data_IF_549108992619
#
_entry.id   IF_549108992619
#
_cell.length_a   1.000
_cell.length_b   1.000
_cell.length_c   1.000
_cell.angle_alpha   90.00
_cell.angle_beta   90.00
_cell.angle_gamma   90.00
#
_symmetry.space_group_name_H-M   'P 1'
#
loop_
_entity.id
_entity.type
_entity.pdbx_description
1 polymer ?
#
# COMPACT_ATOMS: atom_id res chain seq x y z
N UNK A 1 20.87 -20.58 -14.90
CA UNK A 1 19.46 -19.20 -14.91
C UNK A 1 18.56 -19.50 -13.41
N UNK A 2 18.91 -18.00 -12.87
CA UNK A 2 18.02 -17.72 -11.66
C UNK A 2 16.91 -17.30 -12.21
N UNK A 3 15.87 -17.64 -11.89
CA UNK A 3 14.49 -17.57 -12.11
C UNK A 3 13.80 -16.24 -11.38
N UNK A 4 13.69 -15.55 -11.94
CA UNK A 4 13.30 -13.88 -11.07
C UNK A 4 11.95 -14.48 -10.27
N UNK A 5 11.61 -14.28 -9.38
CA UNK A 5 10.54 -14.30 -8.75
C UNK A 5 9.81 -13.11 -9.16
N UNK A 6 8.30 -13.26 -8.90
CA UNK A 6 7.10 -12.49 -9.15
C UNK A 6 6.79 -11.59 -7.63
N UNK A 7 7.15 -10.49 -7.84
CA UNK A 7 7.63 -9.65 -6.36
C UNK A 7 6.05 -9.23 -6.53
N UNK A 8 5.11 -8.38 -7.45
CA UNK A 8 4.25 -8.03 -7.21
C UNK A 8 3.60 -7.29 -8.53
N UNK A 9 1.87 -7.22 -9.32
CA UNK A 9 1.91 -6.79 -10.19
C UNK A 9 1.42 -4.96 -9.99
N UNK A 10 1.76 -4.32 -11.14
CA UNK A 10 1.50 -3.06 -10.71
C UNK A 10 0.26 -2.58 -12.08
N UNK A 11 -0.91 -1.79 -11.80
CA UNK A 11 -1.26 -1.30 -13.29
C UNK A 11 -1.39 0.07 -13.16
N UNK A 12 -0.83 0.82 -14.35
CA UNK A 12 -0.56 2.15 -14.74
C UNK A 12 -2.25 3.24 -14.47
N UNK A 13 -2.09 4.00 -13.29
CA UNK A 13 -3.36 4.98 -13.68
C UNK A 13 -2.68 6.39 -14.35
N UNK A 14 -3.49 6.64 -15.78
CA UNK A 14 -3.50 7.76 -16.33
C UNK A 14 -4.17 8.97 -15.86
N UNK A 15 -3.53 10.40 -16.80
CA UNK A 15 -4.96 11.36 -16.90
C UNK A 15 -5.17 11.47 -18.18
N UNK A 16 -6.28 12.43 -18.35
CA UNK A 16 -6.83 12.90 -19.24
C UNK A 16 -6.37 12.59 -20.15
N UNK A 17 -4.66 13.17 -21.01
CA UNK A 17 -3.83 13.25 -21.70
C UNK A 17 -3.09 11.86 -21.62
N UNK A 18 -3.45 10.86 -21.33
CA UNK A 18 -3.04 9.47 -21.05
C UNK A 18 -1.09 9.05 -20.84
N UNK A 19 -1.09 10.31 -20.00
CA UNK A 19 0.22 10.52 -19.53
C UNK A 19 0.44 9.27 -18.23
N UNK A 20 1.32 8.74 -17.68
CA UNK A 20 0.88 8.33 -16.34
C UNK A 20 1.04 9.30 -15.16
N UNK A 21 -0.13 8.62 -14.24
CA UNK A 21 0.18 9.70 -12.93
C UNK A 21 0.96 8.70 -11.92
N UNK A 22 0.45 7.60 -11.48
CA UNK A 22 1.09 6.97 -10.96
C UNK A 22 0.62 5.36 -11.54
N UNK A 23 0.79 4.44 -9.94
CA UNK A 23 0.18 3.06 -9.99
C UNK A 23 0.18 2.06 -9.42
N UNK A 24 -1.20 1.87 -9.34
CA UNK A 24 -1.37 0.82 -8.04
C UNK A 24 -0.62 -0.31 -7.96
N UNK A 25 -0.71 -1.05 -7.22
CA UNK A 25 0.45 -2.14 -6.54
C UNK A 25 -0.78 -2.83 -6.29
N UNK A 26 -0.86 -4.23 -7.09
CA UNK A 26 -1.46 -5.32 -6.74
C UNK A 26 -0.80 -6.70 -6.04
N UNK A 27 -0.95 -6.32 -4.93
CA UNK A 27 -0.27 -7.88 -4.40
C UNK A 27 -1.11 -9.18 -4.87
N UNK A 28 0.07 -10.18 -5.72
CA UNK A 28 -0.54 -11.06 -5.74
C UNK A 28 -0.74 -12.36 -5.07
N UNK A 29 -1.09 -13.31 -3.99
CA UNK A 29 -0.67 -14.20 -3.55
C UNK A 29 -0.28 -15.31 -4.45
N UNK A 30 0.93 -16.30 -4.43
CA UNK A 30 1.88 -16.39 -5.32
C UNK A 30 1.38 -18.06 -5.97
N UNK A 31 -0.16 -18.35 -5.72
CA UNK A 31 -0.79 -19.45 -6.24
C UNK A 31 -2.20 -20.01 -6.76
N UNK A 32 -2.21 -20.21 -8.07
CA UNK A 32 -3.05 -20.77 -8.64
C UNK A 32 -4.41 -19.95 -9.14
N UNK A 33 -4.22 -19.87 -10.79
CA UNK A 33 -5.23 -18.97 -11.32
C UNK A 33 -6.16 -18.07 -10.76
N UNK A 34 -5.53 -16.93 -12.34
CA UNK A 34 -6.20 -15.97 -13.05
C UNK A 34 -7.45 -15.73 -13.07
N UNK A 35 -8.40 -16.32 -12.15
CA UNK A 35 -9.74 -16.26 -12.33
C UNK A 35 -10.22 -16.35 -10.84
N UNK A 36 -9.35 -16.48 -10.18
CA UNK A 36 -9.85 -16.31 -8.28
C UNK A 36 -9.40 -15.64 -7.67
N UNK A 37 -9.31 -14.28 -7.61
CA UNK A 37 -8.80 -13.09 -6.73
C UNK A 37 -9.83 -12.37 -6.62
N UNK A 38 -10.54 -13.27 -5.14
CA UNK A 38 -11.64 -12.34 -4.44
C UNK A 38 -11.91 -13.66 -3.27
N UNK A 39 -11.17 -12.56 -2.36
CA UNK A 39 -10.89 -12.41 -1.23
C UNK A 39 -9.70 -13.26 0.00
N UNK A 40 -9.67 -11.80 0.33
CA UNK A 40 -8.26 -11.44 1.87
C UNK A 40 -7.32 -10.98 1.46
N UNK A 41 -6.83 -9.92 0.30
CA UNK A 41 -5.82 -9.46 -0.10
C UNK A 41 -5.01 -7.87 1.27
N UNK A 42 -5.99 -7.86 1.98
CA UNK A 42 -5.73 -7.00 2.95
C UNK A 42 -4.54 -7.40 3.71
N UNK A 43 -4.42 -8.14 4.54
CA UNK A 43 -3.17 -8.92 5.27
C UNK A 43 -1.90 -9.21 4.63
N UNK A 44 -1.95 -9.63 3.56
CA UNK A 44 -0.80 -9.85 2.50
C UNK A 44 -0.40 -8.55 1.84
N UNK A 45 -1.00 -7.39 2.07
CA UNK A 45 -0.59 -5.71 1.26
C UNK A 45 0.23 -5.38 2.45
N UNK A 46 -0.62 -5.26 3.52
CA UNK A 46 0.06 -4.62 5.12
C UNK A 46 1.40 -5.61 5.15
N UNK A 47 1.63 -6.74 4.78
CA UNK A 47 3.21 -7.53 5.29
C UNK A 47 3.87 -6.97 4.01
N UNK A 48 3.33 -6.67 2.71
CA UNK A 48 4.29 -6.64 1.32
C UNK A 48 4.64 -5.41 1.66
N UNK A 49 4.18 -4.21 2.18
CA UNK A 49 4.47 -2.69 2.07
C UNK A 49 5.74 -2.46 3.64
N UNK A 50 4.91 -3.52 4.59
CA UNK A 50 6.03 -3.38 5.94
C UNK A 50 7.40 -3.97 5.10
N UNK A 51 7.52 -5.16 3.94
CA UNK A 51 9.10 -5.34 3.36
C UNK A 51 9.12 -4.14 2.26
N UNK A 52 8.47 -3.34 1.42
CA UNK A 52 9.20 -2.78 0.54
C UNK A 52 9.36 -1.03 0.78
N UNK A 53 10.24 -0.83 0.17
CA UNK A 53 11.22 0.19 0.79
C UNK A 53 11.11 1.39 0.01
N UNK A 54 11.11 2.77 0.02
CA UNK A 54 11.35 3.92 -0.72
C UNK A 54 11.87 3.25 -2.08
N UNK A 55 13.23 2.91 -2.04
CA UNK A 55 13.80 2.72 -3.14
C UNK A 55 12.98 1.33 -4.29
N UNK A 56 12.56 0.45 -3.31
CA UNK A 56 11.52 -0.42 -4.35
C UNK A 56 10.56 -0.02 -4.49
N UNK A 57 9.98 0.68 -3.90
CA UNK A 57 9.08 1.75 -4.31
C UNK A 57 9.00 2.28 -5.74
N UNK A 58 10.03 3.48 -5.67
CA UNK A 58 10.63 3.73 -7.14
C UNK A 58 11.16 3.26 -7.92
N UNK A 59 11.65 1.74 -8.05
CA UNK A 59 12.43 1.20 -9.01
C UNK A 59 10.55 0.31 -9.32
N UNK A 60 9.77 -0.05 -9.13
CA UNK A 60 8.53 -0.42 -9.30
C UNK A 60 7.70 0.72 -10.07
N UNK A 61 7.29 2.18 -9.37
CA UNK A 61 6.59 2.53 -10.27
C UNK A 61 7.87 3.89 -11.11
N UNK A 62 8.87 3.52 -10.82
CA UNK A 62 9.68 4.88 -12.06
C UNK A 62 9.68 5.93 -11.04
N UNK A 63 9.49 6.06 -10.29
CA UNK A 63 9.20 7.18 -9.38
C UNK A 63 8.06 7.96 -9.40
N UNK A 64 6.86 7.32 -10.05
CA UNK A 64 5.46 7.74 -10.03
C UNK A 64 4.85 7.50 -8.14
N UNK A 65 4.02 7.81 -7.93
CA UNK A 65 3.15 7.88 -6.48
C UNK A 65 2.16 6.24 -6.48
N UNK A 66 2.89 5.31 -5.58
CA UNK A 66 2.69 4.38 -5.43
C UNK A 66 0.60 3.86 -5.28
N UNK A 67 -0.36 3.56 -5.67
CA UNK A 67 -1.47 3.52 -5.34
C UNK A 67 -2.15 2.30 -4.75
N UNK A 68 -2.01 1.98 -3.32
CA UNK A 68 -2.09 1.19 -2.03
C UNK A 68 -3.19 1.21 -1.52
N UNK A 69 -3.75 -0.37 -1.38
CA UNK A 69 -4.89 -0.54 -0.55
C UNK A 69 -4.39 -0.24 1.12
N UNK A 70 -5.05 0.16 1.90
CA UNK A 70 -4.91 -0.15 3.55
C UNK A 70 -6.05 -0.47 4.11
N UNK A 71 -5.80 -1.13 4.81
CA UNK A 71 -7.04 -1.83 5.99
C UNK A 71 -6.93 -0.93 6.94
N UNK A 72 -7.99 -1.00 8.05
CA UNK A 72 -8.91 0.10 8.59
C UNK A 72 -7.55 0.33 9.84
N UNK A 73 -6.96 -1.23 10.21
CA UNK A 73 -5.96 -1.42 11.26
C UNK A 73 -4.30 -0.72 10.77
N UNK A 74 -4.21 -0.93 9.17
CA UNK A 74 -3.07 -0.03 9.14
C UNK A 74 -3.18 0.99 9.12
N UNK A 75 -4.32 2.01 8.50
CA UNK A 75 -4.59 3.21 9.10
C UNK A 75 -4.36 3.76 10.19
N UNK A 76 -4.46 3.04 11.28
CA UNK A 76 -4.18 3.46 12.45
C UNK A 76 -2.86 3.27 12.85
N UNK A 77 -1.76 2.26 12.33
CA UNK A 77 -0.75 2.57 12.32
C UNK A 77 -0.21 3.94 12.20
N UNK A 78 1.25 3.81 12.38
CA UNK A 78 1.88 5.48 11.12
C UNK A 78 2.17 5.07 10.04
N UNK A 79 2.11 4.99 9.11
CA UNK A 79 2.51 4.74 7.70
C UNK A 79 3.97 5.03 7.42
N UNK A 80 4.94 4.02 6.72
CA UNK A 80 6.57 4.23 6.78
C UNK A 80 6.89 4.71 6.05
N UNK A 81 6.20 5.57 4.80
CA UNK A 81 6.36 5.73 3.53
C UNK A 81 6.55 7.33 3.69
N UNK A 82 6.88 7.77 2.40
CA UNK A 82 7.24 9.73 2.39
C UNK A 82 5.70 9.89 1.51
N UNK A 83 5.07 10.48 2.06
CA UNK A 83 3.88 11.26 1.73
C UNK A 83 3.22 11.63 0.20
N UNK A 84 4.83 11.49 -0.38
CA UNK A 84 4.39 12.25 -2.32
C UNK A 84 4.83 10.83 -2.72
N UNK A 85 5.39 9.57 -2.21
CA UNK A 85 5.78 8.29 -2.77
C UNK A 85 4.44 7.80 -2.99
N UNK A 86 3.58 7.45 -2.09
CA UNK A 86 2.33 6.97 -1.78
C UNK A 86 0.75 7.56 -1.93
N UNK A 87 -0.19 7.20 -2.56
CA UNK A 87 -1.45 7.83 -2.29
C UNK A 87 -2.37 6.13 -1.44
N UNK A 88 -2.44 6.59 -0.34
CA UNK A 88 -3.44 5.84 0.44
C UNK A 88 -4.52 5.53 0.07
N UNK A 89 -4.97 4.46 -0.19
CA UNK A 89 -6.61 3.58 -0.56
C UNK A 89 -7.18 3.33 0.66
N UNK A 90 -8.21 3.92 1.03
CA UNK A 90 -9.35 3.53 1.91
C UNK A 90 -9.77 2.27 1.39
N UNK A 91 -10.21 1.38 1.98
CA UNK A 91 -11.15 0.11 1.25
C UNK A 91 -12.69 0.42 2.39
N UNK A 92 -13.73 0.04 1.02
CA UNK A 92 -14.92 0.55 0.96
C UNK A 92 -15.69 -0.36 2.36
N UNK A 93 -14.95 -1.39 2.75
CA UNK A 93 -15.73 -2.79 3.99
C UNK A 93 -15.10 -1.91 5.11
N UNK A 94 -14.03 -0.83 5.54
CA UNK A 94 -13.58 0.35 6.77
C UNK A 94 -14.98 0.51 7.34
N UNK A 95 -14.74 0.14 8.60
CA UNK A 95 -15.73 0.72 9.47
C UNK A 95 -15.58 1.96 9.77
N UNK A 96 -16.62 3.00 9.91
CA UNK A 96 -16.00 4.35 10.03
C UNK A 96 -16.60 5.02 10.84
N UNK A 97 -15.89 5.27 12.35
CA UNK A 97 -15.56 5.62 13.41
C UNK A 97 -15.29 6.74 13.56
N UNK A 98 -15.36 7.72 14.88
CA UNK A 98 -14.82 8.82 15.08
C UNK A 98 -13.51 8.88 15.06
N UNK A 99 -12.86 7.64 15.57
CA UNK A 99 -11.31 8.00 15.84
C UNK A 99 -10.81 7.39 14.45
N UNK A 100 -11.31 7.09 13.51
CA UNK A 100 -11.03 6.39 11.90
C UNK A 100 -11.20 8.10 11.85
N UNK A 101 -11.65 8.66 11.36
CA UNK A 101 -12.34 9.92 10.84
C UNK A 101 -11.16 10.78 11.06
N UNK A 102 -11.01 11.07 13.08
CA UNK A 102 -9.56 11.68 13.48
C UNK A 102 -8.18 11.08 12.30
N UNK A 103 -7.87 9.76 12.10
CA UNK A 103 -7.08 9.39 12.04
C UNK A 103 -6.96 9.84 10.19
N UNK A 104 -7.98 10.01 9.44
CA UNK A 104 -7.77 10.05 8.02
C UNK A 104 -7.38 11.86 8.15
N UNK A 105 -8.13 12.64 9.08
CA UNK A 105 -7.79 14.14 9.13
C UNK A 105 -6.45 14.37 9.36
N UNK A 106 -5.42 13.40 10.35
CA UNK A 106 -4.64 13.47 10.65
C UNK A 106 -3.77 13.43 9.14
N UNK A 107 -3.75 12.31 8.91
CA UNK A 107 -3.21 11.95 7.70
C UNK A 107 -3.09 13.23 6.64
N UNK A 108 -3.98 13.68 6.15
CA UNK A 108 -4.01 14.53 5.21
C UNK A 108 -3.38 16.00 5.60
N UNK A 109 -3.23 15.84 7.03
CA UNK A 109 -2.50 16.87 7.48
C UNK A 109 -0.84 16.77 7.52
N UNK A 110 -0.72 15.83 7.82
CA UNK A 110 0.85 15.34 7.33
C UNK A 110 0.88 14.83 6.18
N UNK A 111 0.13 15.48 4.64
CA UNK A 111 0.12 15.42 3.34
C UNK A 111 0.15 14.53 2.59
N UNK A 112 0.23 13.34 3.11
CA UNK A 112 -0.62 11.90 2.51
C UNK A 112 -1.74 12.42 1.48
N UNK A 113 -1.17 11.77 0.08
CA UNK A 113 -2.99 12.13 -0.57
C UNK A 113 -3.76 11.02 -0.34
N UNK A 114 -4.63 10.84 -0.54
CA UNK A 114 -5.85 10.26 0.70
C UNK A 114 -7.14 9.59 -0.83
N UNK A 115 -7.13 8.07 -1.00
CA UNK A 115 -7.69 7.92 -2.10
C UNK A 115 -8.91 6.84 -1.29
N UNK A 116 -10.29 6.98 -1.77
CA UNK A 116 -11.34 6.21 -1.76
C UNK A 116 -11.94 5.39 -2.39
N UNK A 117 -11.44 4.07 -2.12
CA UNK A 117 -11.84 2.99 -3.20
C UNK A 117 -13.21 2.57 -3.55
N UNK A 118 -13.96 2.09 -4.55
CA UNK A 118 -15.32 1.84 -4.99
C UNK A 118 -16.67 2.68 -4.20
N UNK A 119 -16.36 3.72 -4.24
CA UNK A 119 -17.42 4.81 -3.76
C UNK A 119 -19.52 4.42 -4.75
N UNK A 120 -20.10 3.27 -4.06
CA UNK A 120 -21.37 3.00 -4.98
C UNK A 120 -22.54 3.61 -3.39
N UNK A 121 -22.33 4.58 -3.67
CA UNK A 121 -23.05 5.89 -3.16
C UNK A 121 -23.49 5.69 -1.45
N UNK A 122 -22.67 5.28 -0.43
CA UNK A 122 -23.02 4.44 0.23
C UNK A 122 -23.27 5.84 1.78
N UNK A 123 -24.14 6.39 2.64
CA UNK A 123 -24.23 7.60 3.17
C UNK A 123 -22.85 7.45 4.28
N UNK A 124 -22.90 6.17 4.50
CA UNK A 124 -21.53 6.31 5.62
C UNK A 124 -20.63 6.81 5.64
N UNK A 125 -19.93 6.98 4.24
CA UNK A 125 -18.74 7.94 3.87
C UNK A 125 -18.63 9.28 3.70
N UNK A 126 -20.38 9.45 3.48
CA UNK A 126 -20.07 11.22 3.02
C UNK A 126 -19.21 12.02 4.43
N UNK A 127 -18.89 11.13 5.47
CA UNK A 127 -18.32 12.31 6.68
C UNK A 127 -16.51 12.21 6.36
N UNK A 128 -15.98 11.49 5.49
CA UNK A 128 -14.96 11.36 5.18
C UNK A 128 -14.52 12.12 4.04
N UNK A 129 -15.51 12.37 3.03
CA UNK A 129 -15.38 13.01 1.72
C UNK A 129 -14.75 14.82 1.63
N UNK A 130 -14.59 15.57 2.77
CA UNK A 130 -13.92 16.76 2.72
C UNK A 130 -12.86 16.09 3.31
N UNK A 131 -12.07 15.33 3.73
CA UNK A 131 -10.77 14.44 3.92
C UNK A 131 -10.43 14.06 2.89
N UNK A 132 -11.00 13.76 1.49
CA UNK A 132 -10.04 12.96 0.47
C UNK A 132 -10.01 13.83 -0.73
N UNK A 133 -8.87 12.87 -1.27
CA UNK A 133 -8.30 13.72 -2.52
C UNK A 133 -8.77 12.97 -3.84
N UNK A 134 -8.67 11.63 -3.69
CA UNK A 134 -9.38 11.14 -5.05
C UNK A 134 -10.28 10.24 -4.69
N UNK A 135 -11.02 10.18 -5.59
CA UNK A 135 -12.47 9.17 -5.56
C UNK A 135 -12.56 7.83 -6.35
N UNK A 136 -12.16 6.52 -6.19
CA UNK A 136 -12.37 5.62 -7.29
C UNK A 136 -14.01 5.50 -7.74
N UNK A 137 -14.11 5.22 -9.10
CA UNK A 137 -15.33 5.19 -9.25
C UNK A 137 -15.57 4.13 -10.80
N UNK A 138 -16.14 2.64 -9.84
CA UNK A 138 -16.02 1.79 -11.13
C UNK A 138 -17.23 1.52 -12.15
N UNK A 139 -16.70 1.73 -13.34
CA UNK A 139 -17.90 1.94 -14.42
C UNK A 139 -18.17 1.03 -15.07
N UNK A 140 -17.54 -0.25 -15.07
CA UNK A 140 -17.88 -1.60 -15.40
C UNK A 140 -19.62 -1.63 -15.10
N UNK A 141 -20.69 -1.78 -15.94
CA UNK A 141 -21.68 -2.68 -15.91
C UNK A 141 -22.80 -1.44 -15.09
N UNK A 142 -22.22 0.03 -15.26
CA UNK A 142 -23.37 1.07 -15.06
C UNK A 142 -23.46 1.54 -16.25
N UNK A 143 -24.62 2.10 -16.18
CA UNK A 143 -25.01 2.92 -17.16
C UNK A 143 -24.36 4.47 -16.92
N UNK A 144 -23.97 5.18 -18.20
CA UNK A 144 -23.59 6.22 -17.96
C UNK A 144 -24.75 7.72 -16.97
N UNK A 145 -26.29 7.35 -17.48
CA UNK A 145 -26.70 8.23 -16.27
C UNK A 145 -26.43 7.69 -14.79
N UNK A 146 -26.15 6.46 -14.38
CA UNK A 146 -25.81 6.20 -13.08
C UNK A 146 -24.09 6.54 -12.58
N UNK A 147 -23.34 6.79 -13.41
CA UNK A 147 -21.95 7.19 -13.75
C UNK A 147 -22.50 8.54 -12.99
N UNK A 148 -22.97 9.75 -14.21
CA UNK A 148 -22.93 11.02 -13.86
C UNK A 148 -24.19 10.92 -12.59
N UNK A 149 -24.96 10.63 -12.47
CA UNK A 149 -25.56 10.63 -10.67
C UNK A 149 -24.38 10.58 -9.76
N UNK A 150 -23.48 9.50 -9.71
CA UNK A 150 -22.09 9.53 -8.87
C UNK A 150 -21.58 10.94 -9.02
N UNK A 151 -21.13 10.93 -10.14
CA UNK A 151 -20.57 12.66 -10.01
C UNK A 151 -21.20 13.55 -9.81
N UNK A 152 -22.33 14.06 -9.58
CA UNK A 152 -23.17 14.88 -8.87
C UNK A 152 -23.34 15.04 -7.86
N UNK A 153 -23.28 13.80 -7.26
CA UNK A 153 -23.37 13.40 -5.64
C UNK A 153 -21.53 13.83 -5.15
N UNK A 154 -20.74 13.63 -5.97
CA UNK A 154 -19.26 14.15 -5.39
C UNK A 154 -19.01 15.37 -5.83
N UNK A 155 -19.96 16.41 -6.96
CA UNK A 155 -19.47 17.88 -7.52
C UNK A 155 -19.27 18.61 -6.36
N UNK A 156 -20.34 18.62 -4.72
CA UNK A 156 -20.28 19.66 -3.93
C UNK A 156 -17.95 19.36 -2.74
N UNK A 157 -17.80 18.70 -2.95
CA UNK A 157 -16.63 18.21 -3.09
C UNK A 157 -15.43 18.50 -3.61
N UNK A 158 -14.07 19.19 -3.04
CA UNK A 158 -13.12 19.44 -4.11
C UNK A 158 -12.18 18.00 -4.23
N UNK A 159 -12.23 17.00 -5.03
CA UNK A 159 -12.25 15.55 -5.51
C UNK A 159 -11.62 15.73 -7.08
N UNK A 160 -10.22 14.81 -7.13
CA UNK A 160 -10.19 14.20 -8.57
C UNK A 160 -11.00 12.78 -8.26
N UNK A 161 -11.44 12.92 -9.89
CA UNK A 161 -12.28 11.42 -9.82
C UNK A 161 -11.60 10.76 -10.80
N UNK A 162 -11.14 9.31 -10.46
CA UNK A 162 -10.48 8.35 -10.82
C UNK A 162 -11.32 7.28 -11.70
N UNK A 163 -11.73 6.93 -12.84
CA UNK A 163 -12.64 6.01 -13.32
C UNK A 163 -11.89 4.73 -13.30
N UNK A 164 -12.36 3.89 -12.77
CA UNK A 164 -11.74 2.25 -12.69
C UNK A 164 -12.68 1.69 -13.82
N UNK A 165 -12.02 0.34 -14.70
CA UNK A 165 -12.41 -0.64 -15.55
C UNK A 165 -12.43 0.25 -16.19
N UNK A 166 -12.17 0.96 -16.82
CA UNK A 166 -12.17 1.21 -18.36
C UNK A 166 -11.95 0.22 -19.23
N UNK A 167 -12.53 0.02 -20.41
CA UNK A 167 -12.26 -1.27 -20.98
C UNK A 167 -12.32 -0.40 -22.89
N UNK A 168 -13.08 0.58 -23.16
CA UNK A 168 -13.70 1.01 -24.16
C UNK A 168 -12.79 2.63 -24.86
N UNK A 169 -12.34 2.68 -25.81
CA UNK A 169 -12.04 4.50 -25.90
C UNK A 169 -13.22 5.44 -25.48
N UNK A 170 -14.37 4.38 -26.01
CA UNK A 170 -15.65 5.68 -25.67
C UNK A 170 -16.27 5.42 -24.17
N UNK A 171 -16.22 4.54 -23.44
CA UNK A 171 -16.09 4.72 -21.93
C UNK A 171 -15.07 6.15 -21.30
N UNK A 172 -13.88 6.03 -22.14
CA UNK A 172 -12.82 7.10 -21.58
C UNK A 172 -13.46 8.46 -22.43
N UNK A 173 -13.78 8.79 -23.52
CA UNK A 173 -13.74 10.22 -23.58
C UNK A 173 -15.47 10.17 -23.25
N UNK A 174 -16.19 9.39 -22.97
CA UNK A 174 -17.48 9.61 -22.10
C UNK A 174 -16.99 10.52 -20.37
N UNK A 175 -16.39 9.46 -19.71
CA UNK A 175 -15.91 9.55 -18.32
C UNK A 175 -14.98 10.90 -17.89
N UNK A 176 -14.20 11.31 -19.47
CA UNK A 176 -13.84 12.38 -19.69
C UNK A 176 -14.65 13.73 -19.73
N UNK A 177 -15.50 13.69 -20.33
CA UNK A 177 -16.50 14.69 -20.71
C UNK A 177 -17.15 14.95 -19.50
N UNK A 178 -17.81 13.65 -18.44
CA UNK A 178 -18.48 14.06 -17.33
C UNK A 178 -17.38 14.87 -15.92
N UNK A 179 -16.20 15.20 -16.53
CA UNK A 179 -15.14 15.75 -15.84
C UNK A 179 -14.17 15.21 -15.16
N UNK A 180 -14.45 13.21 -15.00
CA UNK A 180 -12.93 12.63 -14.41
C UNK A 180 -11.24 12.96 -15.03
N UNK A 181 -10.66 12.88 -14.57
CA UNK A 181 -9.35 13.03 -14.52
C UNK A 181 -8.28 12.25 -14.44
N UNK A 182 -8.73 11.16 -14.10
CA UNK A 182 -8.14 10.03 -14.10
C UNK A 182 -8.53 8.87 -14.54
N UNK A 183 -8.02 7.66 -14.83
CA UNK A 183 -8.24 7.12 -15.61
C UNK A 183 -7.20 5.97 -15.28
N UNK A 184 -7.95 4.44 -15.37
CA UNK A 184 -7.57 3.09 -14.95
C UNK A 184 -8.05 1.88 -15.77
N UNK A 185 -7.94 1.08 -16.57
CA UNK A 185 -8.70 -0.04 -17.59
C UNK A 185 -7.76 -0.60 -18.59
N UNK A 186 -8.46 -1.79 -18.62
CA UNK A 186 -7.84 -2.60 -19.66
C UNK A 186 -7.52 -1.85 -21.08
N UNK A 187 -8.32 -0.91 -21.51
CA UNK A 187 -8.24 -0.10 -22.60
C UNK A 187 -6.78 0.62 -22.85
N UNK A 188 -6.29 1.18 -21.85
CA UNK A 188 -5.05 2.14 -21.06
C UNK A 188 -4.07 0.98 -21.15
N UNK A 189 -4.01 -0.17 -20.24
CA UNK A 189 -2.94 -0.79 -19.96
C UNK A 189 -3.38 -1.94 -19.06
N UNK A 190 -2.89 -3.51 -19.65
CA UNK A 190 -3.25 -4.67 -18.22
C UNK A 190 -2.23 -4.73 -17.11
N UNK A 191 -2.71 -5.06 -15.71
CA UNK A 191 -1.52 -5.01 -14.94
C UNK A 191 -0.19 -5.40 -15.20
N UNK A 192 1.13 -4.99 -15.03
CA UNK A 192 2.12 -5.73 -15.60
C UNK A 192 2.80 -6.72 -14.25
N UNK A 193 3.28 -7.42 -14.18
CA UNK A 193 4.03 -8.41 -13.40
C UNK A 193 5.32 -7.95 -13.35
N UNK A 194 5.49 -7.46 -12.10
CA UNK A 194 7.02 -6.88 -11.94
C UNK A 194 7.79 -8.14 -11.29
N UNK A 195 9.35 -8.75 -12.04
CA UNK A 195 9.99 -9.67 -11.39
C UNK A 195 11.32 -8.79 -10.70
N UNK A 196 11.64 -9.50 -10.49
CA UNK A 196 13.01 -9.48 -9.20
C UNK A 196 14.00 -10.47 -8.27
N UNK A 197 14.69 -9.69 -7.57
CA UNK A 197 15.18 -10.96 -6.65
C UNK A 197 14.66 -10.70 -5.00
N UNK A 198 14.07 -11.55 -4.90
CA UNK A 198 13.27 -11.39 -3.60
C UNK A 198 14.87 -11.90 -2.63
N UNK A 199 15.05 -10.96 -1.91
CA UNK A 199 16.41 -11.12 -1.04
C UNK A 199 15.73 -12.67 0.04
N UNK A 200 16.07 -13.52 -0.16
CA UNK A 200 15.83 -15.16 0.96
C UNK A 200 15.97 -14.49 1.97
N UNK A 201 15.61 -14.29 2.95
CA UNK A 201 15.17 -14.10 4.43
C UNK A 201 15.47 -15.78 5.54
N UNK A 202 16.71 -15.62 6.12
CA UNK A 202 16.79 -17.01 6.39
C UNK A 202 15.88 -17.11 7.39
N UNK A 203 14.75 -17.74 7.11
CA UNK A 203 13.45 -18.17 7.95
C UNK A 203 13.64 -18.82 9.13
N UNK A 204 14.66 -19.31 9.83
CA UNK A 204 15.25 -19.65 11.23
C UNK A 204 15.60 -18.73 11.81
N UNK A 205 16.44 -17.75 11.20
CA UNK A 205 16.65 -16.68 11.98
C UNK A 205 15.55 -15.71 12.08
N UNK A 206 14.64 -15.53 11.58
CA UNK A 206 13.11 -14.77 11.61
C UNK A 206 12.64 -15.66 12.78
N UNK A 207 11.99 -16.53 12.94
CA UNK A 207 11.39 -17.42 13.68
C UNK A 207 12.29 -17.34 15.27
N UNK A 208 13.95 -17.46 15.27
CA UNK A 208 14.44 -17.54 16.44
C UNK A 208 14.16 -15.94 17.01
N UNK A 209 14.07 -14.83 15.95
CA UNK A 209 14.16 -13.54 16.32
C UNK A 209 12.68 -13.28 16.63
N UNK A 210 11.86 -14.11 16.40
CA UNK A 210 10.26 -14.01 16.79
C UNK A 210 10.14 -14.45 18.34
N UNK A 211 10.67 -15.81 18.34
CA UNK A 211 10.99 -16.45 19.52
C UNK A 211 11.52 -15.64 20.81
N UNK A 212 12.74 -15.03 20.53
CA UNK A 212 13.43 -14.34 21.57
C UNK A 212 12.14 -12.80 22.46
N UNK A 213 11.87 -12.35 21.03
CA UNK A 213 10.91 -10.97 21.32
C UNK A 213 9.42 -11.24 22.18
N UNK A 214 9.02 -12.87 22.54
CA UNK A 214 8.24 -13.43 23.44
C UNK A 214 8.38 -13.00 24.79
N UNK A 215 10.10 -13.09 24.58
CA UNK A 215 10.67 -13.15 26.23
C UNK A 215 10.64 -11.65 26.66
N UNK A 216 9.59 -11.57 28.03
CA UNK A 216 9.56 -9.94 28.50
C UNK A 216 10.88 -9.75 29.10
N UNK A 217 11.98 -10.68 28.97
CA UNK A 217 12.99 -10.80 30.07
C UNK A 217 14.28 -10.09 29.06
N UNK A 218 13.69 -10.00 27.42
CA UNK A 218 14.64 -9.94 26.42
C UNK A 218 15.22 -8.69 26.47
N UNK A 219 16.32 -8.00 26.32
CA UNK A 219 16.50 -6.05 26.10
C UNK A 219 16.89 -5.70 24.91
N UNK A 220 16.96 -4.39 24.34
CA UNK A 220 17.52 -4.34 23.02
C UNK A 220 18.71 -4.58 22.66
N UNK A 221 19.80 -5.12 23.28
CA UNK A 221 21.12 -5.19 22.63
C UNK A 221 21.14 -6.84 22.59
N UNK A 222 20.00 -7.92 22.92
CA UNK A 222 20.04 -9.39 22.49
C UNK A 222 19.27 -9.21 21.57
N UNK A 223 18.51 -8.26 21.32
CA UNK A 223 17.40 -8.04 20.18
C UNK A 223 18.38 -7.79 18.82
N UNK A 224 19.72 -6.53 19.03
CA UNK A 224 20.18 -6.36 18.26
C UNK A 224 21.42 -7.22 17.63
N UNK A 225 21.71 -8.04 18.90
CA UNK A 225 23.15 -9.73 18.26
C UNK A 225 22.51 -10.36 17.64
N UNK A 226 21.00 -10.67 17.90
CA UNK A 226 20.82 -11.74 16.98
C UNK A 226 20.16 -11.13 15.46
N UNK A 227 19.95 -9.70 15.58
CA UNK A 227 19.50 -9.36 14.16
C UNK A 227 20.85 -9.24 13.55
N UNK A 228 21.62 -8.75 14.01
CA UNK A 228 23.49 -8.46 13.00
C UNK A 228 23.85 -10.18 13.18
N UNK A 229 23.52 -10.69 13.15
CA UNK A 229 24.06 -12.41 12.71
C UNK A 229 23.40 -12.77 11.07
N UNK A 230 22.36 -12.13 10.85
CA UNK A 230 21.71 -11.58 9.41
C UNK A 230 21.71 -10.82 8.69
N UNK A 231 23.19 -10.46 7.42
CA UNK A 231 22.76 -9.66 7.21
C UNK A 231 21.55 -9.01 6.05
N UNK A 232 20.32 -9.64 5.95
CA UNK A 232 19.38 -9.62 5.03
C UNK A 232 18.26 -8.69 5.86
N UNK A 233 18.43 -9.78 7.43
CA UNK A 233 17.51 -9.21 8.75
C UNK A 233 17.89 -7.43 9.05
N UNK A 234 19.45 -7.57 9.20
CA UNK A 234 20.59 -6.45 9.48
C UNK A 234 19.88 -5.07 8.50
N UNK A 235 20.14 -5.57 7.27
CA UNK A 235 19.76 -4.66 6.10
C UNK A 235 18.33 -3.91 5.87
N UNK A 236 17.26 -4.78 6.06
CA UNK A 236 15.80 -4.66 6.18
C UNK A 236 15.30 -3.57 7.17
N UNK A 237 16.45 -3.64 8.46
CA UNK A 237 15.57 -2.89 10.01
C UNK A 237 16.07 -1.70 9.67
N UNK A 238 17.45 -1.71 9.00
CA UNK A 238 18.10 -0.36 8.97
C UNK A 238 17.40 0.45 7.87
N UNK A 239 17.10 -0.36 6.40
CA UNK A 239 15.82 1.01 6.03
C UNK A 239 14.77 0.92 6.25
N UNK A 240 14.01 -0.12 7.34
CA UNK A 240 13.03 0.48 7.96
C UNK A 240 13.14 1.98 8.87
N UNK A 241 14.10 1.63 9.42
CA UNK A 241 14.09 3.09 10.41
C UNK A 241 15.00 4.31 9.75
N UNK A 242 14.79 3.86 8.18
CA UNK A 242 15.10 5.17 7.83
C UNK A 242 14.79 5.79 6.78
N UNK A 243 13.49 5.30 6.43
CA UNK A 243 12.51 4.96 5.76
C UNK A 243 11.58 6.77 6.10
N UNK A 244 11.06 7.43 5.51
CA UNK A 244 9.99 9.09 5.77
C UNK A 244 9.52 8.91 7.11
N UNK A 245 8.89 7.66 7.50
CA UNK A 245 8.13 7.51 8.54
C UNK A 245 8.67 7.90 9.63
N UNK A 246 10.53 8.13 9.84
CA UNK A 246 11.01 8.42 10.84
C UNK A 246 11.90 9.75 10.79
N UNK A 247 11.93 10.53 9.51
CA UNK A 247 12.72 11.69 8.97
C UNK A 247 13.52 11.64 9.93
N UNK A 248 14.38 11.70 9.43
CA UNK A 248 15.78 12.31 10.40
C UNK A 248 17.20 12.85 9.53
N UNK A 249 17.71 14.32 9.95
CA UNK A 249 18.69 14.94 9.50
C UNK A 249 19.88 13.70 9.77
N UNK A 250 20.09 12.48 9.91
CA UNK A 250 20.70 11.77 9.70
C UNK A 250 20.78 10.35 9.78
N UNK A 251 21.20 9.21 8.54
CA UNK A 251 21.45 8.48 8.60
C UNK A 251 21.65 7.28 9.44
N UNK A 252 20.44 6.30 10.08
CA UNK A 252 21.03 5.14 10.98
C UNK A 252 21.55 3.87 10.41
N UNK A 253 23.04 3.83 11.25
CA UNK A 253 23.86 2.91 10.32
C UNK A 253 23.87 1.77 10.87
N UNK A 254 23.65 1.95 12.38
CA UNK A 254 23.79 0.91 13.81
C UNK A 254 22.65 0.03 13.75
N UNK A 255 22.50 -1.36 14.12
CA UNK A 255 21.80 -2.32 14.47
C UNK A 255 21.07 -1.77 15.75
N UNK A 256 21.72 -1.71 16.73
CA UNK A 256 21.46 -1.24 18.29
C UNK A 256 20.92 0.34 18.37
N UNK A 257 21.67 1.27 17.56
CA UNK A 257 20.87 2.53 17.76
C UNK A 257 19.15 2.47 16.74
N UNK A 258 19.21 1.70 15.84
CA UNK A 258 17.56 1.12 15.44
C UNK A 258 17.00 0.35 16.13
N UNK A 259 17.32 -0.84 16.90
CA UNK A 259 16.44 -1.52 17.51
C UNK A 259 16.25 -0.66 19.10
N UNK A 260 17.06 0.49 19.86
CA UNK A 260 16.94 1.16 20.55
C UNK A 260 16.33 2.32 20.37
N UNK A 261 15.92 3.02 18.87
CA UNK A 261 14.82 3.52 18.59
C UNK A 261 13.46 2.99 18.48
N UNK A 262 13.50 2.23 17.74
CA UNK A 262 12.16 1.60 17.57
C UNK A 262 11.21 1.03 18.32
N UNK A 263 12.11 0.50 19.60
CA UNK A 263 11.58 -0.07 20.66
C UNK A 263 10.95 -1.90 19.94
N UNK A 264 11.33 -2.33 21.31
CA UNK A 264 10.84 -3.64 21.39
C UNK A 264 9.95 -3.97 20.48
N UNK A 265 8.47 -3.65 20.77
CA UNK A 265 7.19 -3.64 20.36
C UNK A 265 6.74 -3.28 18.86
N UNK A 266 8.07 -2.34 18.40
CA UNK A 266 7.77 -1.97 17.05
C UNK A 266 8.55 -3.36 16.58
N UNK A 267 9.42 -3.62 17.17
CA UNK A 267 10.82 -4.68 16.48
C UNK A 267 9.53 -6.33 16.45
N UNK A 268 9.22 -6.27 17.35
CA UNK A 268 8.52 -7.35 17.46
C UNK A 268 7.29 -7.32 16.24
N UNK A 269 6.25 -6.26 16.08
CA UNK A 269 5.27 -6.31 14.70
C UNK A 269 5.82 -6.61 13.91
N UNK A 270 6.79 -5.99 13.22
CA UNK A 270 7.78 -6.38 11.98
C UNK A 270 8.62 -7.55 11.94
N UNK A 271 9.24 -8.36 12.71
CA UNK A 271 9.64 -9.23 12.54
C UNK A 271 9.01 -10.37 12.99
N UNK A 272 7.64 -10.05 13.29
CA UNK A 272 6.34 -11.19 13.03
C UNK A 272 5.41 -11.09 11.87
N UNK A 273 5.44 -9.70 11.13
CA UNK A 273 4.77 -9.28 9.85
C UNK A 273 6.51 -10.20 8.85
N UNK A 274 7.45 -10.18 9.20
CA UNK A 274 8.53 -10.73 8.11
C UNK A 274 8.48 -12.29 8.23
N UNK A 275 8.20 -12.55 9.14
CA UNK A 275 7.96 -14.04 9.17
C UNK A 275 6.46 -14.69 8.63
N UNK A 276 5.65 -13.74 8.94
CA UNK A 276 4.35 -14.36 7.71
C UNK A 276 4.41 -14.28 6.64
N UNK A 277 5.25 -13.46 5.81
CA UNK A 277 5.53 -12.93 4.73
C UNK A 277 5.87 -14.37 3.70
N UNK A 278 6.28 -15.20 4.53
CA UNK A 278 6.63 -16.55 3.78
C UNK A 278 6.42 -17.77 4.16
N UNK A 279 4.94 -17.56 5.15
CA UNK A 279 3.79 -18.65 5.20
C UNK A 279 2.98 -19.17 3.79
N UNK A 280 3.14 -18.34 3.34
CA UNK A 280 2.66 -18.80 1.70
C UNK A 280 2.83 -19.43 1.18
N UNK A 281 4.37 -19.97 1.53
CA UNK A 281 5.03 -20.96 0.55
C UNK A 281 5.12 -22.13 1.45
N UNK A 282 3.93 -23.05 1.57
CA UNK A 282 4.48 -24.49 2.32
C UNK A 282 3.66 -25.31 0.68
N UNK A 283 4.52 -26.49 1.30
CA UNK A 283 5.01 -27.76 0.10
C UNK A 283 3.89 -28.25 -0.65
#
# INVERSE_FOLDING_TARGET
MQKDDVLLARQPIYDANKEIYGYELLFRDNEQNAANILCDLSATSNVLLNLFTESDLQFVTGGAPAFVNFSGELLMERPIFDPHSIVIEILEHVKITPSFIKRVIELKKIGYTLALDDVVRAPQYKPLLPYIDIVKVDILGQTLSDIQNTVDYLQPFDLTLLAEKVETHKEFEACKAMGFQLFQGYFLAKPEIMHGQKLATNQIAVLGLVAELQDPTTDVKRISDIISQDPVISYKLLRLINSAAYRRTKEIDSINSAVALLGINRVRSWATLLALSKLDNKP
#
